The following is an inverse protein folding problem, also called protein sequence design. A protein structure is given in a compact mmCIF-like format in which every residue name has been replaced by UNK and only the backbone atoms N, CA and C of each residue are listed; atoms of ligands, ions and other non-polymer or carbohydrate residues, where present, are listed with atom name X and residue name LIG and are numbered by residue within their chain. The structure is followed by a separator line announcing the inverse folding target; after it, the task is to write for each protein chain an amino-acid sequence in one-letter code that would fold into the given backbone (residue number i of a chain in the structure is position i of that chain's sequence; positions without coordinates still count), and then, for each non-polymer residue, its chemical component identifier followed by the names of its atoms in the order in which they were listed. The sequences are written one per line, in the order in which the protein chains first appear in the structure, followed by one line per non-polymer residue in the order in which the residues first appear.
data_IF_936858448592
#
_entry.id   IF_936858448592
#
_cell.length_a   1.000
_cell.length_b   1.000
_cell.length_c   1.000
_cell.angle_alpha   90.00
_cell.angle_beta   90.00
_cell.angle_gamma   90.00
#
_symmetry.space_group_name_H-M   'P 1'
#
loop_
_entity.id
_entity.type
_entity.pdbx_description
1 polymer ?
#
# COMPACT_ATOMS: atom_id res chain seq x y z
N UNK A 1 -9.66 28.33 -18.39
CA UNK A 1 -10.28 27.20 -17.35
C UNK A 1 -9.92 26.17 -17.30
N UNK A 2 -9.76 25.51 -18.13
CA UNK A 2 -8.49 23.94 -18.29
C UNK A 2 -7.47 23.72 -17.46
N UNK A 3 -6.59 25.21 -16.90
CA UNK A 3 -5.53 24.78 -16.39
C UNK A 3 -5.21 25.19 -15.03
N UNK A 4 -6.78 25.84 -14.46
CA UNK A 4 -6.82 25.78 -13.09
C UNK A 4 -7.14 24.38 -12.50
N UNK A 5 -8.27 23.67 -13.40
CA UNK A 5 -8.85 22.43 -13.25
C UNK A 5 -7.39 21.61 -13.14
N UNK A 6 -6.40 21.20 -13.91
CA UNK A 6 -5.34 20.61 -13.98
C UNK A 6 -4.57 21.09 -12.71
N UNK A 7 -3.82 22.34 -12.56
CA UNK A 7 -3.30 22.41 -11.28
C UNK A 7 -3.84 22.29 -9.87
N UNK A 8 -5.32 22.64 -9.60
CA UNK A 8 -6.03 21.78 -8.70
C UNK A 8 -5.98 20.65 -8.46
N UNK A 9 -6.02 19.72 -9.27
CA UNK A 9 -5.82 18.06 -9.37
C UNK A 9 -4.41 17.38 -8.93
N UNK A 10 -3.69 18.15 -9.41
CA UNK A 10 -2.07 17.97 -9.66
C UNK A 10 -2.11 18.18 -7.73
N UNK A 11 -2.03 19.28 -6.94
CA UNK A 11 -1.81 19.47 -6.09
C UNK A 11 -2.91 18.45 -4.94
N UNK A 12 -3.83 18.04 -5.24
CA UNK A 12 -4.79 17.09 -4.58
C UNK A 12 -4.17 15.67 -4.71
N UNK A 13 -3.09 15.16 -5.92
CA UNK A 13 -2.30 14.26 -6.40
C UNK A 13 -1.09 14.00 -5.11
N UNK A 14 -0.55 15.74 -5.16
CA UNK A 14 0.82 15.94 -4.16
C UNK A 14 0.22 15.55 -2.76
N UNK A 15 -0.93 16.14 -2.40
CA UNK A 15 -1.42 15.95 -1.61
C UNK A 15 -1.54 14.03 -0.52
N UNK A 16 -1.89 13.34 -1.47
CA UNK A 16 -1.97 12.23 -1.23
C UNK A 16 -0.38 11.36 -1.05
N UNK A 17 0.37 11.43 -1.79
CA UNK A 17 1.91 11.34 -1.21
C UNK A 17 1.80 11.77 -0.22
N UNK A 18 1.91 12.50 0.15
CA UNK A 18 2.08 13.39 1.73
C UNK A 18 1.44 12.75 2.71
N UNK A 19 0.15 12.39 2.51
CA UNK A 19 -0.49 11.55 3.90
C UNK A 19 0.47 10.47 3.64
N UNK A 20 0.67 9.48 2.45
CA UNK A 20 1.32 8.02 2.00
C UNK A 20 2.75 8.34 2.90
N UNK A 21 3.22 9.04 2.60
CA UNK A 21 4.67 9.04 3.62
C UNK A 21 4.73 9.48 5.14
N UNK A 22 3.40 9.60 5.37
CA UNK A 22 3.62 10.48 6.96
C UNK A 22 3.52 9.24 7.13
N UNK A 23 2.12 8.32 7.20
CA UNK A 23 2.20 6.52 6.99
C UNK A 23 3.21 6.07 7.15
N UNK A 24 4.01 5.82 5.64
CA UNK A 24 4.97 4.66 5.91
C UNK A 24 6.66 5.53 7.40
N UNK A 25 6.29 6.55 7.55
CA UNK A 25 7.46 6.91 8.91
C UNK A 25 7.06 6.76 10.16
N UNK A 26 5.25 6.66 9.92
CA UNK A 26 5.09 6.13 12.08
C UNK A 26 4.78 5.07 11.80
N UNK A 27 4.86 3.97 10.31
CA UNK A 27 4.88 2.65 10.22
C UNK A 27 6.24 1.66 10.72
N UNK A 28 6.97 2.44 9.84
CA UNK A 28 8.29 1.97 10.18
C UNK A 28 9.05 2.43 11.26
N UNK A 29 8.55 3.33 12.09
CA UNK A 29 8.84 3.78 12.84
C UNK A 29 8.68 2.56 14.37
N UNK A 30 7.75 2.27 14.18
CA UNK A 30 6.98 1.61 15.19
C UNK A 30 7.60 0.20 15.00
N UNK A 31 7.80 -0.38 13.93
CA UNK A 31 8.49 -1.61 13.34
C UNK A 31 9.85 -1.52 14.11
N UNK A 32 10.75 -0.58 13.79
CA UNK A 32 11.80 -0.42 15.06
C UNK A 32 12.12 -0.38 16.35
N UNK A 33 10.90 0.22 16.92
CA UNK A 33 10.75 -0.09 18.40
C UNK A 33 10.44 -1.56 19.10
N UNK A 34 10.13 -2.56 17.99
CA UNK A 34 9.95 -3.45 18.11
C UNK A 34 11.46 -4.17 19.03
N UNK A 35 11.07 -5.25 19.97
CA UNK A 35 12.12 -6.61 20.52
C UNK A 35 11.97 -7.44 19.88
N UNK A 36 12.84 -7.62 18.68
CA UNK A 36 13.02 -8.46 18.01
C UNK A 36 12.95 -9.86 18.68
N UNK A 37 14.14 -9.78 19.76
CA UNK A 37 14.75 -11.02 20.61
C UNK A 37 13.33 -11.86 21.09
N UNK A 38 12.63 -11.06 21.51
CA UNK A 38 11.33 -11.19 22.26
C UNK A 38 10.38 -11.91 21.17
N UNK A 39 10.57 -11.67 19.66
CA UNK A 39 9.18 -12.01 18.95
C UNK A 39 9.80 -13.47 18.31
N UNK A 40 11.05 -14.26 18.20
CA UNK A 40 11.35 -15.34 17.39
C UNK A 40 11.99 -16.20 18.09
N UNK A 41 11.82 -17.69 18.15
CA UNK A 41 12.53 -18.44 18.83
C UNK A 41 13.60 -19.45 17.76
N UNK A 42 13.28 -18.77 16.92
CA UNK A 42 14.13 -19.33 15.79
C UNK A 42 15.57 -18.29 15.11
N UNK A 43 16.91 -18.69 14.50
CA UNK A 43 18.01 -17.12 14.92
C UNK A 43 17.49 -16.82 13.42
N UNK A 44 17.06 -17.63 12.39
CA UNK A 44 16.75 -16.67 10.97
C UNK A 44 15.92 -16.19 10.29
N UNK A 45 14.69 -16.38 11.05
CA UNK A 45 13.93 -15.20 11.14
C UNK A 45 13.98 -13.88 12.08
N UNK A 46 14.80 -13.32 13.23
CA UNK A 46 15.18 -12.46 13.60
C UNK A 46 16.10 -11.75 12.36
N UNK A 47 16.78 -12.06 11.68
CA UNK A 47 17.97 -11.28 10.22
C UNK A 47 16.48 -10.86 9.31
N UNK A 48 15.74 -11.60 9.03
CA UNK A 48 14.73 -11.14 7.67
C UNK A 48 13.79 -10.30 8.45
N UNK A 49 13.18 -10.29 10.01
CA UNK A 49 12.53 -9.07 11.07
C UNK A 49 13.37 -8.15 10.12
N UNK A 50 14.58 -7.84 10.52
CA UNK A 50 15.16 -6.42 10.34
C UNK A 50 15.67 -6.29 8.99
N UNK A 51 15.73 -7.26 8.25
CA UNK A 51 16.09 -6.85 6.66
C UNK A 51 14.13 -6.24 6.20
N UNK A 52 13.14 -6.61 6.87
CA UNK A 52 12.28 -6.08 6.40
C UNK A 52 12.26 -4.63 6.28
N UNK A 53 12.35 -3.74 7.64
CA UNK A 53 12.25 -2.52 7.93
C UNK A 53 13.16 -2.10 6.95
N UNK A 54 14.38 -2.36 6.68
CA UNK A 54 15.80 -2.01 5.68
C UNK A 54 14.88 -2.05 4.23
N UNK A 55 14.30 -2.85 4.08
CA UNK A 55 13.59 -3.39 2.36
C UNK A 55 12.58 -2.41 2.39
N UNK A 56 11.67 -1.87 3.37
CA UNK A 56 10.26 -0.66 3.20
C UNK A 56 10.97 0.57 3.13
N UNK A 57 12.13 1.14 4.06
CA UNK A 57 12.77 2.08 3.47
C UNK A 57 13.63 2.27 2.06
N UNK A 58 14.46 1.51 1.90
CA UNK A 58 14.90 0.97 0.44
C UNK A 58 13.80 1.39 -0.77
N UNK A 59 12.85 0.65 -0.48
CA UNK A 59 11.94 0.92 -1.47
C UNK A 59 11.00 2.34 -1.50
N UNK A 60 10.84 2.88 -0.29
CA UNK A 60 10.44 4.40 0.12
C UNK A 60 11.09 5.29 -1.17
N UNK A 61 12.66 4.64 -0.65
CA UNK A 61 13.39 5.76 -1.52
C UNK A 61 13.48 5.65 -3.32
N UNK A 62 13.48 4.38 -3.52
CA UNK A 62 13.16 4.35 -5.23
C UNK A 62 12.04 4.93 -5.29
N UNK A 63 10.87 4.72 -5.11
CA UNK A 63 9.92 5.63 -5.29
C UNK A 63 9.92 6.63 -5.31
N UNK A 64 10.65 7.85 -4.60
CA UNK A 64 10.60 9.06 -4.62
C UNK A 64 11.87 9.39 -5.61
N UNK A 65 12.50 8.25 -6.23
CA UNK A 65 13.52 8.92 -7.18
C UNK A 65 12.62 7.74 -8.59
N UNK A 66 11.19 8.03 -8.57
CA UNK A 66 10.70 7.15 -9.49
C UNK A 66 11.04 6.35 -10.07
N UNK A 67 11.56 5.43 -9.65
CA UNK A 67 12.12 3.61 -9.97
C UNK A 67 11.16 3.07 -9.26
N UNK A 68 9.81 2.92 -9.81
CA UNK A 68 8.66 1.96 -9.81
C UNK A 68 8.66 0.61 -9.55
N UNK A 69 9.72 0.52 -10.79
CA UNK A 69 9.89 -1.45 -11.23
C UNK A 69 10.98 -1.83 -10.01
N UNK A 70 12.19 -1.39 -9.52
CA UNK A 70 12.56 -2.02 -8.88
C UNK A 70 11.70 -1.35 -7.37
N UNK A 71 10.96 -0.82 -6.86
CA UNK A 71 10.35 -0.72 -5.83
C UNK A 71 9.92 -2.15 -5.75
N UNK A 72 8.55 -2.56 -7.50
CA UNK A 72 7.53 -3.29 -7.00
C UNK A 72 8.22 -4.68 -6.70
N UNK A 73 9.41 -4.74 -7.52
CA UNK A 73 10.18 -5.70 -7.39
C UNK A 73 10.79 -6.67 -5.97
N UNK A 74 11.47 -5.26 -5.06
CA UNK A 74 12.09 -5.54 -4.10
C UNK A 74 10.43 -5.53 -3.12
N UNK A 75 9.69 -4.75 -3.34
CA UNK A 75 8.57 -4.67 -2.34
C UNK A 75 7.48 -6.13 -2.45
N UNK A 76 7.75 -6.63 -3.48
CA UNK A 76 7.16 -8.18 -3.92
C UNK A 76 8.27 -9.31 -2.73
N UNK A 77 9.38 -9.50 -2.91
CA UNK A 77 10.52 -9.85 -2.31
C UNK A 77 9.92 -9.88 -0.74
N UNK A 78 9.78 -8.72 -0.08
CA UNK A 78 9.94 -8.27 1.02
C UNK A 78 8.47 -8.53 1.24
N UNK A 79 7.31 -8.79 0.57
CA UNK A 79 6.29 -9.75 1.27
C UNK A 79 6.12 -11.03 0.88
N UNK A 80 7.20 -11.81 0.16
CA UNK A 80 7.79 -13.05 0.53
C UNK A 80 8.39 -13.84 1.77
N UNK A 81 8.99 -12.43 2.16
CA UNK A 81 9.46 -12.70 3.30
C UNK A 81 8.77 -12.31 4.56
N UNK A 82 7.77 -11.52 4.52
CA UNK A 82 6.43 -11.37 5.76
C UNK A 82 5.81 -13.06 5.13
N UNK A 83 5.43 -13.55 4.44
CA UNK A 83 4.51 -14.64 4.16
C UNK A 83 5.47 -15.45 5.11
N UNK A 84 6.69 -16.03 4.74
CA UNK A 84 7.94 -16.51 5.63
C UNK A 84 7.80 -16.46 7.19
N UNK A 85 7.57 -15.51 7.60
CA UNK A 85 8.20 -15.06 8.83
C UNK A 85 6.58 -15.38 9.49
N UNK A 86 5.55 -15.20 9.15
CA UNK A 86 4.10 -15.04 9.67
C UNK A 86 4.48 -17.13 9.71
N UNK A 87 4.58 -17.54 8.95
CA UNK A 87 3.93 -18.92 8.05
C UNK A 87 5.30 -19.53 9.63
N UNK A 88 6.10 -19.34 9.74
CA UNK A 88 7.38 -19.63 10.70
C UNK A 88 6.69 -19.77 12.48
N UNK A 89 6.15 -18.81 12.10
CA UNK A 89 5.61 -18.47 14.17
C UNK A 89 4.35 -19.14 13.76
N UNK A 90 3.71 -19.74 13.05
CA UNK A 90 2.64 -20.72 13.55
C UNK A 90 3.01 -21.95 13.20
N UNK A 91 3.09 -22.66 12.26
CA UNK A 91 3.95 -23.74 11.61
C UNK A 91 6.02 -23.81 12.14
N UNK A 92 6.03 -24.60 13.75
CA UNK A 92 7.43 -24.66 14.03
C UNK A 92 7.72 -25.91 13.43
N UNK A 93 6.96 -26.91 12.77
CA UNK A 93 7.74 -28.02 12.00
C UNK A 93 7.98 -28.03 10.36
N UNK A 94 7.52 -26.99 9.83
CA UNK A 94 7.57 -26.14 8.77
C UNK A 94 8.53 -26.39 8.76
N UNK A 95 8.96 -27.27 7.55
CA UNK A 95 10.89 -27.73 6.81
C UNK A 95 10.75 -27.15 5.58
N UNK A 96 11.66 -26.31 5.75
CA UNK A 96 12.28 -25.29 4.55
C UNK A 96 13.50 -25.89 4.10
N UNK A 97 13.03 -26.06 2.28
CA UNK A 97 14.07 -26.38 1.62
C UNK A 97 14.22 -25.57 0.26
N UNK A 98 15.13 -26.23 -0.84
CA UNK A 98 15.22 -24.94 -1.88
C UNK A 98 14.09 -25.33 -2.67
N UNK A 99 13.45 -26.08 -2.68
CA UNK A 99 11.66 -26.67 -2.81
C UNK A 99 10.47 -25.79 -2.19
N UNK A 100 10.58 -25.54 -1.44
CA UNK A 100 9.47 -24.30 -0.50
C UNK A 100 9.25 -23.32 -1.86
N UNK A 101 8.00 -23.02 -1.98
CA UNK A 101 7.46 -21.84 -2.99
C UNK A 101 6.80 -20.98 -1.84
N UNK A 102 6.43 -19.57 -2.04
CA UNK A 102 4.78 -19.00 -1.28
C UNK A 102 3.83 -19.89 -1.06
N UNK A 103 3.60 -21.01 -2.48
CA UNK A 103 2.06 -21.54 -1.35
C UNK A 103 2.48 -22.70 -0.47
N UNK A 104 3.77 -22.62 -0.26
CA UNK A 104 3.60 -23.48 1.04
C UNK A 104 3.21 -22.58 2.24
N UNK A 105 3.95 -21.38 2.29
CA UNK A 105 3.86 -20.67 3.54
C UNK A 105 2.09 -20.40 3.81
N UNK A 106 1.16 -19.55 2.02
CA UNK A 106 -0.09 -19.28 2.01
C UNK A 106 -0.93 -20.76 3.16
N UNK A 107 -0.42 -21.61 2.41
CA UNK A 107 -1.12 -23.24 3.30
C UNK A 107 -1.32 -23.05 4.74
N UNK A 108 0.14 -22.53 5.41
CA UNK A 108 0.67 -22.41 6.62
C UNK A 108 -0.79 -21.04 7.38
N UNK A 109 -0.71 -20.30 6.42
CA UNK A 109 -0.99 -18.99 6.92
C UNK A 109 -2.74 -19.15 6.66
N UNK A 110 -3.45 -19.83 5.74
CA UNK A 110 -5.23 -20.39 5.54
C UNK A 110 -5.28 -21.14 6.58
N UNK A 111 -4.42 -22.18 6.84
CA UNK A 111 -4.63 -22.96 8.22
C UNK A 111 -4.99 -22.55 9.83
N UNK A 112 -4.41 -21.49 9.76
CA UNK A 112 -4.14 -20.59 10.80
C UNK A 112 -4.63 -19.35 10.68
N UNK A 113 -5.87 -18.99 9.90
CA UNK A 113 -6.43 -17.38 8.83
C UNK A 113 -6.64 -16.83 10.47
N UNK A 114 -7.60 -17.31 11.43
CA UNK A 114 -8.11 -16.72 12.84
C UNK A 114 -6.95 -16.07 13.75
N UNK A 115 -6.13 -16.96 13.65
CA UNK A 115 -4.96 -16.90 14.74
C UNK A 115 -3.68 -15.59 13.78
N UNK A 116 -3.85 -15.63 12.61
CA UNK A 116 -2.93 -14.83 11.67
C UNK A 116 -3.25 -13.63 11.73
N UNK A 117 -4.54 -13.23 11.22
CA UNK A 117 -5.11 -12.17 11.12
C UNK A 117 -6.34 -11.63 11.52
N UNK A 118 -6.11 -10.49 12.03
CA UNK A 118 -7.57 -9.54 12.55
C UNK A 118 -7.68 -8.24 11.83
N UNK A 119 -9.08 -7.26 12.40
CA UNK A 119 -9.35 -6.29 11.95
C UNK A 119 -9.29 -6.19 9.79
N UNK A 120 -10.65 -6.93 9.76
CA UNK A 120 -10.58 -6.31 7.85
C UNK A 120 -9.00 -6.78 7.33
N UNK A 121 -8.10 -7.36 7.89
CA UNK A 121 -7.17 -7.90 7.23
C UNK A 121 -6.91 -9.55 6.95
N UNK A 122 -7.01 -10.17 6.04
CA UNK A 122 -6.91 -11.36 5.36
C UNK A 122 -6.01 -11.64 4.91
N UNK A 123 -6.05 -13.28 4.35
CA UNK A 123 -5.21 -13.98 3.35
C UNK A 123 -5.17 -13.28 1.97
N UNK A 124 -6.43 -13.00 1.98
CA UNK A 124 -6.88 -12.12 0.26
C UNK A 124 -6.24 -11.18 0.13
N UNK A 125 -6.32 -10.26 1.39
CA UNK A 125 -5.55 -8.98 1.21
C UNK A 125 -3.88 -8.86 0.81
N UNK A 126 -3.71 -9.99 1.61
CA UNK A 126 -2.00 -9.72 1.03
C UNK A 126 -1.78 -10.35 -0.35
N UNK A 127 -2.93 -11.35 -0.75
CA UNK A 127 -3.42 -12.28 -2.04
C UNK A 127 -3.12 -11.03 -3.10
N UNK A 128 -3.75 -10.29 -2.72
CA UNK A 128 -4.33 -9.29 -3.62
C UNK A 128 -3.40 -8.59 -3.84
N UNK A 129 -2.42 -7.68 -2.80
CA UNK A 129 -1.10 -7.29 -2.76
C UNK A 129 0.35 -8.05 -3.91
N UNK A 130 0.16 -9.45 -3.78
CA UNK A 130 1.22 -9.83 -3.82
C UNK A 130 0.71 -10.16 -5.59
N UNK A 131 -0.12 -10.25 -6.14
CA UNK A 131 -0.86 -10.46 -7.51
C UNK A 131 -0.44 -9.07 -8.28
N UNK A 132 -0.86 -7.87 -7.60
CA UNK A 132 -0.58 -6.82 -8.22
C UNK A 132 0.90 -6.35 -8.32
N UNK A 133 1.84 -6.71 -7.20
CA UNK A 133 3.12 -6.73 -7.61
C UNK A 133 3.57 -8.04 -8.42
N UNK A 134 3.17 -8.89 -8.87
CA UNK A 134 3.50 -10.22 -9.36
C UNK A 134 2.93 -9.22 -11.21
N UNK A 135 2.55 -8.69 -10.94
CA UNK A 135 1.96 -7.87 -12.30
C UNK A 135 3.14 -6.49 -13.10
N UNK A 136 3.24 -6.38 -11.68
CA UNK A 136 4.18 -4.99 -12.49
C UNK A 136 5.32 -5.60 -12.36
N UNK A 137 6.14 -6.82 -11.81
CA UNK A 137 7.51 -7.55 -12.46
C UNK A 137 7.65 -8.40 -13.10
N UNK A 138 6.56 -8.76 -13.96
CA UNK A 138 5.99 -9.59 -15.26
C UNK A 138 6.87 -9.43 -16.42
N UNK A 139 7.82 -9.79 -17.08
CA UNK A 139 8.29 -8.80 -18.36
C UNK A 139 7.35 -8.52 -19.04
N UNK A 140 5.84 -9.27 -19.11
CA UNK A 140 5.64 -8.50 -20.51
C UNK A 140 4.66 -7.31 -20.09
N UNK A 141 3.89 -7.35 -18.97
CA UNK A 141 3.53 -6.25 -18.23
C UNK A 141 4.69 -5.27 -18.38
N UNK A 142 5.74 -5.75 -18.08
CA UNK A 142 6.84 -4.43 -17.21
C UNK A 142 6.93 -3.83 -18.53
N UNK A 143 7.57 -4.55 -19.89
CA UNK A 143 7.31 -3.65 -21.31
C UNK A 143 6.05 -2.54 -21.72
N UNK A 144 5.05 -2.99 -21.41
CA UNK A 144 3.94 -2.20 -21.33
C UNK A 144 4.15 -0.94 -20.57
N UNK A 145 4.28 -1.54 -19.09
CA UNK A 145 4.19 -0.37 -18.43
C UNK A 145 5.38 0.71 -18.96
N UNK A 146 6.19 0.56 -18.84
CA UNK A 146 7.57 1.54 -19.27
C UNK A 146 7.10 1.90 -20.58
N UNK A 147 6.68 1.44 -21.92
CA UNK A 147 5.71 2.12 -23.01
C UNK A 147 5.48 3.20 -22.62
N UNK A 148 3.95 2.52 -21.64
CA UNK A 148 3.40 3.78 -21.25
C UNK A 148 3.57 4.73 -20.29
N UNK A 149 4.51 4.66 -19.11
CA UNK A 149 5.23 5.46 -18.44
C UNK A 149 6.10 6.62 -19.38
N UNK A 150 6.39 5.98 -20.54
CA UNK A 150 7.46 6.64 -21.12
C UNK A 150 6.60 7.95 -21.73
N UNK A 151 5.00 7.23 -22.61
CA UNK A 151 4.29 7.94 -23.34
C UNK A 151 3.62 8.70 -22.95
N UNK A 152 3.16 8.67 -21.57
CA UNK A 152 1.74 9.38 -21.27
C UNK A 152 2.42 9.61 -19.37
N UNK A 153 3.41 10.82 -19.49
CA UNK A 153 3.81 11.37 -18.10
C UNK A 153 2.67 12.39 -17.35
N UNK A 154 1.59 12.31 -17.84
CA UNK A 154 0.11 12.53 -16.72
C UNK A 154 -0.07 11.61 -16.15
N UNK A 155 -0.05 10.31 -16.38
CA UNK A 155 -0.09 9.61 -15.36
C UNK A 155 0.53 9.00 -14.34
N UNK A 156 1.92 8.88 -14.57
CA UNK A 156 3.37 8.90 -13.45
C UNK A 156 2.68 9.22 -12.38
N UNK A 157 1.95 10.41 -11.63
CA UNK A 157 1.77 10.39 -10.14
C UNK A 157 1.16 9.61 -9.63
N UNK A 158 -0.04 9.39 -10.07
CA UNK A 158 -1.04 8.24 -10.05
C UNK A 158 -0.63 6.92 -9.83
N UNK A 159 0.61 6.43 -11.03
CA UNK A 159 0.86 4.90 -10.47
C UNK A 159 1.98 5.11 -8.77
N UNK A 160 2.53 5.90 -9.21
CA UNK A 160 3.48 6.54 -8.05
C UNK A 160 2.85 6.56 -6.84
N UNK A 161 1.37 6.77 -6.70
CA UNK A 161 0.77 7.30 -5.31
C UNK A 161 0.55 5.51 -5.49
N UNK A 162 -0.30 4.77 -6.23
CA UNK A 162 -0.67 3.53 -5.90
C UNK A 162 0.52 2.28 -5.32
N UNK A 163 2.07 2.06 -6.11
CA UNK A 163 2.91 1.56 -5.37
C UNK A 163 3.63 2.11 -4.01
N UNK A 164 2.87 3.05 -3.99
CA UNK A 164 2.84 3.38 -1.96
C UNK A 164 2.07 3.06 -1.39
N UNK A 165 1.05 2.93 -2.00
CA UNK A 165 -0.10 2.63 -1.40
C UNK A 165 -0.23 1.09 -0.79
N UNK A 166 -0.14 0.61 -1.68
CA UNK A 166 0.32 -0.93 -1.69
C UNK A 166 2.01 -1.50 -0.73
N UNK A 167 2.63 -0.62 -0.36
CA UNK A 167 3.92 -0.37 0.25
C UNK A 167 3.22 -0.35 1.74
N UNK A 168 2.47 1.11 1.70
CA UNK A 168 1.97 0.78 3.35
C UNK A 168 0.96 0.23 3.62
N UNK A 169 0.15 -0.64 2.78
CA UNK A 169 -0.97 -1.50 3.33
C UNK A 169 0.06 -2.59 3.81
N UNK A 170 1.34 -3.54 3.03
CA UNK A 170 1.89 -4.54 2.89
C UNK A 170 2.21 -3.83 4.66
N UNK A 171 2.98 -2.47 4.85
CA UNK A 171 3.75 -2.19 6.21
C UNK A 171 2.56 -2.70 7.52
N UNK A 172 1.01 -1.71 7.44
CA UNK A 172 0.17 -2.37 8.31
C UNK A 172 -0.06 -3.86 8.94
N UNK A 173 0.05 -4.58 7.53
CA UNK A 173 -0.34 -5.88 7.95
C UNK A 173 0.35 -6.90 8.75
N UNK A 174 2.12 -6.24 8.34
CA UNK A 174 3.54 -6.39 9.08
C UNK A 174 3.58 -6.10 10.42
N UNK A 175 2.79 -4.89 10.76
CA UNK A 175 3.23 -3.94 11.87
C UNK A 175 1.84 -4.70 12.83
N UNK A 176 0.93 -4.89 12.28
CA UNK A 176 -0.31 -5.77 13.02
C UNK A 176 0.34 -7.03 13.61
N UNK A 177 0.89 -7.89 12.88
CA UNK A 177 1.16 -9.02 12.96
C UNK A 177 2.30 -8.83 14.39
N UNK A 178 3.60 -8.11 13.89
CA UNK A 178 4.03 -7.88 15.18
C UNK A 178 3.87 -7.34 16.34
N UNK A 179 2.60 -6.51 16.45
CA UNK A 179 2.36 -6.16 17.61
C UNK A 179 1.27 -7.24 17.95
N UNK A 180 1.15 -8.32 17.85
CA UNK A 180 0.30 -9.48 17.87
C UNK A 180 -1.21 -8.97 17.97
N UNK A 181 -2.04 -8.03 16.96
CA UNK A 181 -2.71 -7.36 16.66
C UNK A 181 -2.93 -6.72 18.15
N UNK A 182 -2.76 -6.05 18.84
CA UNK A 182 -2.98 -5.12 19.72
C UNK A 182 -2.84 -3.65 18.67
N UNK A 183 -3.58 -3.38 17.73
CA UNK A 183 -3.51 -2.66 17.01
C UNK A 183 -3.63 -0.80 17.92
N UNK A 184 -2.59 -0.15 17.81
CA UNK A 184 -3.18 1.18 18.65
C UNK A 184 -4.27 2.22 17.64
N UNK A 185 -5.06 2.81 18.08
CA UNK A 185 -6.18 3.75 17.70
C UNK A 185 -5.31 4.87 16.09
N UNK A 186 -4.21 4.88 16.43
CA UNK A 186 -3.39 5.67 15.48
C UNK A 186 -3.22 4.71 14.18
N UNK A 187 -3.03 3.68 14.42
CA UNK A 187 -2.62 3.10 13.17
C UNK A 187 -3.38 2.39 12.40
N UNK A 188 -4.61 2.09 13.26
CA UNK A 188 -6.06 2.20 12.28
C UNK A 188 -6.06 3.12 11.69
N UNK A 189 -6.74 4.61 11.86
CA UNK A 189 -6.97 5.65 11.54
C UNK A 189 -6.13 6.25 10.57
N UNK A 190 -4.80 6.09 11.03
CA UNK A 190 -3.37 5.83 9.84
C UNK A 190 -3.70 5.33 8.10
N UNK A 191 -4.54 3.92 8.55
CA UNK A 191 -4.44 3.04 7.56
C UNK A 191 -5.75 3.59 6.66
N UNK A 192 -6.96 3.69 7.53
CA UNK A 192 -8.03 4.32 6.85
C UNK A 192 -7.51 5.37 5.80
N UNK A 193 -6.83 6.49 6.48
CA UNK A 193 -6.72 7.89 6.02
C UNK A 193 -5.99 7.13 4.15
N UNK A 194 -5.19 6.37 4.37
CA UNK A 194 -4.16 5.83 3.33
C UNK A 194 -5.03 5.33 2.12
N UNK A 195 -6.07 4.51 2.96
CA UNK A 195 -7.16 3.72 1.78
C UNK A 195 -8.19 4.82 1.12
N UNK A 196 -8.86 5.69 1.86
CA UNK A 196 -9.43 6.67 1.31
C UNK A 196 -9.05 8.13 -0.05
N UNK A 197 -7.20 8.26 0.70
CA UNK A 197 -6.55 8.89 -0.03
C UNK A 197 -5.99 7.68 -1.51
N UNK A 198 -6.41 7.15 -1.26
CA UNK A 198 -6.09 6.04 -2.81
C UNK A 198 -7.52 6.39 -3.54
N UNK A 199 -8.93 5.65 -2.87
CA UNK A 199 -9.53 5.96 -3.48
C UNK A 199 -9.55 7.54 -4.03
N UNK A 200 -9.07 7.98 -3.91
CA UNK A 200 -9.17 9.62 -4.43
C UNK A 200 -8.59 9.60 -5.57
N UNK A 201 -7.54 8.84 -4.99
CA UNK A 201 -6.25 8.96 -6.58
C UNK A 201 -6.76 8.21 -7.30
N UNK A 202 -7.21 6.85 -7.48
CA UNK A 202 -8.56 6.35 -8.49
C UNK A 202 -9.82 7.14 -9.40
N UNK A 203 -9.89 7.54 -8.23
CA UNK A 203 -11.28 8.61 -8.55
C UNK A 203 -10.73 9.87 -9.66
N UNK A 204 -9.17 10.40 -9.18
CA UNK A 204 -8.38 11.46 -10.10
C UNK A 204 -8.25 11.19 -11.28
N UNK A 205 -7.75 9.51 -11.10
CA UNK A 205 -6.87 8.50 -12.46
C UNK A 205 -8.39 8.88 -13.24
N UNK A 206 -9.65 7.71 -13.14
CA UNK A 206 -10.59 7.84 -14.03
C UNK A 206 -10.98 8.93 -14.83
N UNK A 207 -11.38 9.95 -13.98
CA UNK A 207 -11.30 11.56 -14.41
C UNK A 207 -11.18 12.12 -15.68
N UNK A 208 -9.13 11.78 -15.55
CA UNK A 208 -8.19 12.41 -16.00
C UNK A 208 -8.53 11.19 -17.34
N UNK A 209 -8.85 10.18 -17.45
CA UNK A 209 -8.69 9.18 -18.12
C UNK A 209 -9.80 8.47 -19.26
N UNK A 210 -11.04 9.73 -18.95
CA UNK A 210 -12.42 9.64 -19.60
C UNK A 210 -12.42 10.06 -21.06
N UNK A 211 -12.44 9.10 -22.18
CA UNK A 211 -12.58 8.68 -23.26
C UNK A 211 -10.93 8.10 -23.77
N UNK A 212 -9.81 8.03 -22.90
CA UNK A 212 -8.74 6.83 -22.77
C UNK A 212 -9.09 5.21 -22.80
N UNK A 213 -10.24 5.01 -22.80
CA UNK A 213 -10.41 3.38 -22.65
C UNK A 213 -9.93 2.21 -22.59
N UNK A 214 -9.29 2.18 -24.01
CA UNK A 214 -8.50 1.33 -24.40
C UNK A 214 -7.27 1.08 -23.52
N UNK A 215 -6.24 2.96 -22.83
CA UNK A 215 -4.94 2.53 -21.84
C UNK A 215 -5.40 2.27 -20.76
N UNK A 216 -6.74 2.39 -20.34
CA UNK A 216 -6.68 1.73 -18.67
C UNK A 216 -6.80 0.46 -18.76
N UNK A 217 -7.64 0.10 -19.83
CA UNK A 217 -7.29 -1.68 -19.82
C UNK A 217 -6.13 -2.36 -20.11
N UNK A 218 -5.14 -1.47 -21.15
CA UNK A 218 -3.86 -2.18 -21.20
C UNK A 218 -3.21 -2.19 -19.84
N UNK A 219 -3.31 -0.23 -19.64
CA UNK A 219 -2.41 -0.58 -18.10
C UNK A 219 -2.38 -1.16 -16.87
N UNK A 220 -3.81 -1.36 -16.64
CA UNK A 220 -4.35 -1.85 -15.75
C UNK A 220 -4.74 -3.27 -15.46
N UNK A 221 -5.19 -3.98 -16.83
CA UNK A 221 -5.95 -5.25 -17.27
C UNK A 221 -5.14 -6.44 -17.95
N UNK A 222 -3.68 -5.81 -18.33
CA UNK A 222 -3.25 -6.98 -19.50
C UNK A 222 -2.82 -8.57 -18.62
N UNK A 223 -3.80 -9.11 -18.18
CA UNK A 223 -4.00 -10.88 -17.74
C UNK A 223 -4.79 -11.26 -18.52
N UNK A 224 -4.49 -12.37 -19.02
CA UNK A 224 -5.21 -13.39 -19.84
C UNK A 224 -5.94 -14.06 -18.71
N UNK A 225 -6.35 -13.37 -17.74
CA UNK A 225 -7.11 -14.06 -16.91
C UNK A 225 -8.54 -13.23 -16.61
N UNK A 226 -9.26 -13.31 -17.22
CA UNK A 226 -10.38 -12.25 -17.29
C UNK A 226 -11.43 -12.36 -16.01
N UNK A 227 -11.10 -13.12 -14.75
CA UNK A 227 -11.63 -13.02 -13.71
C UNK A 227 -11.02 -12.26 -12.38
N UNK A 228 -9.98 -11.76 -12.40
CA UNK A 228 -9.11 -10.57 -12.11
C UNK A 228 -9.41 -8.93 -12.37
N UNK A 229 -9.62 -9.23 -14.17
CA UNK A 229 -10.14 -8.01 -14.88
C UNK A 229 -11.10 -7.75 -14.19
N UNK A 230 -12.19 -8.45 -14.28
CA UNK A 230 -13.60 -8.16 -13.61
C UNK A 230 -13.73 -7.73 -11.98
N UNK A 231 -12.54 -8.73 -10.85
CA UNK A 231 -13.09 -8.06 -9.69
C UNK A 231 -11.68 -6.61 -9.91
N UNK A 232 -11.70 -6.12 -10.30
CA UNK A 232 -11.17 -4.68 -10.25
C UNK A 232 -11.91 -3.74 -11.53
N UNK A 233 -12.73 -3.96 -11.79
CA UNK A 233 -13.46 -3.36 -12.77
C UNK A 233 -14.91 -3.34 -11.83
N UNK A 234 -15.41 -4.24 -11.04
CA UNK A 234 -16.50 -4.29 -10.19
C UNK A 234 -16.58 -3.57 -8.87
N UNK A 235 -14.73 -3.44 -8.55
CA UNK A 235 -14.25 -2.26 -7.72
C UNK A 235 -14.43 -0.73 -7.68
N UNK A 236 -13.62 -0.61 -9.10
CA UNK A 236 -13.69 0.41 -10.35
C UNK A 236 -15.28 0.77 -10.34
N UNK A 237 -15.90 0.33 -10.38
CA UNK A 237 -17.84 0.71 -10.53
C UNK A 237 -18.24 1.05 -9.46
N UNK A 238 -18.26 -0.09 -8.41
CA UNK A 238 -18.53 0.41 -6.91
C UNK A 238 -17.99 1.80 -6.47
N UNK A 239 -16.88 1.86 -6.79
CA UNK A 239 -16.35 3.25 -6.38
C UNK A 239 -17.01 4.29 -6.77
N UNK A 240 -17.14 4.44 -8.09
CA UNK A 240 -17.64 5.50 -9.26
C UNK A 240 -19.09 5.32 -9.18
N UNK A 241 -20.27 4.47 -8.28
CA UNK A 241 -21.46 4.61 -8.17
C UNK A 241 -21.32 5.39 -6.87
N UNK A 242 -20.65 4.62 -6.26
CA UNK A 242 -20.82 5.39 -4.55
C UNK A 242 -20.45 7.02 -4.72
N UNK A 243 -19.14 7.79 -5.44
CA UNK A 243 -19.04 8.30 -6.08
C UNK A 243 -20.03 9.47 -6.77
N UNK A 244 -20.61 8.82 -8.00
CA UNK A 244 -22.08 9.30 -8.44
C UNK A 244 -23.58 10.02 -7.75
N UNK A 245 -23.25 9.11 -6.37
CA UNK A 245 -24.35 9.40 -5.15
C UNK A 245 -23.43 10.74 -4.26
N UNK A 246 -22.86 10.17 -3.60
CA UNK A 246 -22.36 11.31 -3.07
C UNK A 246 -21.12 12.09 -3.50
N UNK A 247 -20.39 12.78 -4.52
CA UNK A 247 -19.57 13.46 -5.17
C UNK A 247 -18.48 14.01 -3.85
N UNK A 248 -18.78 14.29 -3.10
CA UNK A 248 -18.16 14.75 -1.31
C UNK A 248 -18.16 13.85 -0.74
N UNK A 249 -18.17 12.68 -0.94
CA UNK A 249 -18.07 11.71 0.39
C UNK A 249 -16.53 11.32 0.82
N UNK A 250 -16.06 11.22 -0.20
CA UNK A 250 -14.38 10.85 -0.15
C UNK A 250 -13.80 12.21 0.10
N UNK A 251 -14.23 13.30 0.08
CA UNK A 251 -13.58 14.68 0.80
C UNK A 251 -13.72 15.03 1.99
N UNK A 252 -15.22 14.90 2.58
CA UNK A 252 -15.02 14.52 4.16
C UNK A 252 -14.90 13.73 4.76
N UNK A 253 -14.81 12.35 4.47
CA UNK A 253 -14.34 11.34 5.38
C UNK A 253 -12.99 11.37 5.20
N UNK A 254 -11.96 11.51 4.05
CA UNK A 254 -11.07 12.38 4.48
C UNK A 254 -10.84 13.60 5.46
N UNK A 255 -11.50 14.66 5.54
CA UNK A 255 -11.27 15.83 6.29
C UNK A 255 -12.08 15.13 7.73
N UNK A 256 -12.64 14.40 7.76
CA UNK A 256 -12.97 14.02 9.45
C UNK A 256 -11.95 13.20 9.80
N UNK A 257 -11.52 11.63 9.31
CA UNK A 257 -10.20 10.80 9.06
C UNK A 257 -8.62 11.89 9.67
N UNK A 258 -8.44 13.06 8.57
CA UNK A 258 -7.44 14.04 8.69
C UNK A 258 -7.50 14.79 10.32
N UNK A 259 -8.91 15.37 10.89
CA UNK A 259 -9.08 15.68 11.59
C UNK A 259 -8.44 15.08 12.71
N UNK A 260 -8.95 13.46 12.87
CA UNK A 260 -8.64 12.22 13.70
C UNK A 260 -7.39 11.97 13.95
N UNK A 261 -6.42 11.98 12.94
CA UNK A 261 -5.29 11.65 12.58
C UNK A 261 -4.58 12.73 13.56
N UNK A 262 -4.45 13.89 13.05
CA UNK A 262 -4.39 15.18 13.81
C UNK A 262 -4.14 15.33 15.14
N UNK A 263 -5.15 14.64 16.03
CA UNK A 263 -5.30 14.64 17.04
C UNK A 263 -4.73 13.54 17.95
N UNK A 264 -4.63 12.46 17.66
CA UNK A 264 -3.90 11.26 17.69
C UNK A 264 -2.41 11.38 17.13
N UNK A 265 -1.64 11.99 16.14
CA UNK A 265 -0.18 12.07 15.91
C UNK A 265 0.44 13.39 17.02
N UNK A 266 -0.32 14.20 17.19
CA UNK A 266 0.02 15.05 18.27
C UNK A 266 0.65 14.71 19.85
N UNK A 267 0.17 13.43 20.13
CA UNK A 267 0.46 12.60 21.06
C UNK A 267 1.48 11.97 21.32
N UNK A 268 2.36 12.03 19.87
CA UNK A 268 3.30 10.98 19.43
C UNK A 268 4.83 11.78 19.47
N UNK A 269 5.38 10.73 19.40
CA UNK A 269 7.16 11.83 18.71
C UNK A 269 6.85 11.70 16.86
N UNK A 270 6.31 11.13 15.95
CA UNK A 270 6.13 11.97 15.25
C UNK A 270 5.71 12.93 14.55
N UNK A 271 4.98 13.31 15.75
CA UNK A 271 4.32 15.11 15.54
C UNK A 271 5.12 15.50 14.50
N UNK A 272 6.38 16.12 14.67
CA UNK A 272 7.41 17.25 14.30
C UNK A 272 7.69 16.74 12.70
N UNK A 273 7.99 15.20 12.48
CA UNK A 273 8.28 14.62 11.35
C UNK A 273 6.81 14.67 10.35
N UNK A 274 5.77 14.00 10.76
CA UNK A 274 4.53 14.17 9.80
C UNK A 274 4.08 15.73 9.45
N UNK A 275 4.28 16.70 10.57
CA UNK A 275 3.96 17.98 10.08
C UNK A 275 5.05 18.85 9.22
N UNK A 276 6.43 18.41 9.22
CA UNK A 276 7.30 18.64 8.00
C UNK A 276 6.47 17.67 6.75
N UNK A 277 6.42 16.83 6.75
CA UNK A 277 6.55 16.36 5.13
C UNK A 277 4.62 17.01 5.02
N UNK A 278 3.85 17.00 5.52
CA UNK A 278 2.50 17.60 5.41
C UNK A 278 3.12 18.89 4.54
N UNK A 279 3.92 20.01 5.48
CA UNK A 279 4.38 21.40 5.41
C UNK A 279 2.94 21.92 5.52
N UNK A 280 2.60 21.89 6.53
CA UNK A 280 1.93 22.92 6.95
C UNK A 280 2.46 24.09 7.29
N UNK A 281 1.57 25.01 6.81
CA UNK A 281 0.80 26.42 7.69
C UNK A 281 -0.27 26.58 7.33
N UNK A 282 -1.51 25.39 6.98
CA UNK A 282 -2.68 25.22 7.54
C UNK A 282 -2.84 23.56 7.00
N UNK A 283 -4.46 23.24 7.45
CA UNK A 283 -4.72 21.82 7.20
C UNK A 283 -4.52 21.18 5.84
N UNK A 284 -4.39 19.86 6.31
CA UNK A 284 -4.73 18.94 5.37
C UNK A 284 -5.61 18.88 3.94
N UNK A 285 -6.43 19.32 4.29
CA UNK A 285 -7.27 19.85 3.15
C UNK A 285 -8.02 21.41 4.24
N UNK A 286 -8.05 22.24 3.03
CA UNK A 286 -8.38 23.13 3.22
C UNK A 286 -9.42 23.33 1.85
#
# INVERSE_FOLDING_TARGET
MQTNTYIERINKVNIIMKILDSTHVIYTGEMKKIDINGFNKRSQSKYITEKIVADFELINKLIDDYDLINAATILRATLENIFYIIAVNYDKKLKISLDTTISDFRKVLKENENDCFFNNIDLDSLNRAYKQLCKFVHPCSMKEYLSCLTNTKKYRKYMHNNIKHIMVTIEYIYLSFLYKNNVDSLYSVTMQLAVFANFYNVSLFLQESEGDTSFIKEFMFNDIDNKYVKEVQDTVEEINDTLKCDPMLIEKQMKLLSDEFDILVAQTEYCDVVNSILKRKNKIFV
#
